data_IF_154729035528
#
_entry.id   IF_154729035528
#
_cell.length_a   1.000
_cell.length_b   1.000
_cell.length_c   1.000
_cell.angle_alpha   90.00
_cell.angle_beta   90.00
_cell.angle_gamma   90.00
#
_symmetry.space_group_name_H-M   'P 1'
#
loop_
_entity.id
_entity.type
_entity.pdbx_description
1 polymer ?
#
# COMPACT_ATOMS: atom_id res chain seq x y z
N UNK A 1 4.16 5.77 11.46
CA UNK A 1 3.78 5.30 10.05
C UNK A 1 3.34 6.89 9.65
N UNK A 2 3.75 6.86 8.06
CA UNK A 2 3.23 7.81 6.97
C UNK A 2 2.41 7.50 6.11
N UNK A 3 1.50 8.65 5.99
CA UNK A 3 0.45 8.74 4.62
C UNK A 3 0.55 9.55 3.94
N UNK A 4 0.83 9.58 2.32
CA UNK A 4 1.09 10.62 1.31
C UNK A 4 -0.04 11.20 0.95
N UNK A 5 -1.23 10.75 1.08
CA UNK A 5 -2.11 11.54 0.77
C UNK A 5 -3.58 10.99 1.25
N UNK A 6 -4.54 12.02 1.60
CA UNK A 6 -5.75 11.94 1.77
C UNK A 6 -6.85 11.75 0.77
N UNK A 7 -7.92 10.85 0.91
CA UNK A 7 -9.01 10.65 -0.13
C UNK A 7 -10.22 10.65 0.60
N UNK A 8 -11.14 11.43 0.40
CA UNK A 8 -12.44 11.33 0.61
C UNK A 8 -13.70 10.37 0.17
N UNK A 9 -13.86 9.01 0.38
CA UNK A 9 -14.65 8.20 -0.19
C UNK A 9 -16.01 8.64 -0.54
N UNK A 10 -16.76 9.54 0.07
CA UNK A 10 -18.08 10.18 -0.20
C UNK A 10 -18.16 11.98 -0.12
N UNK A 11 -16.93 12.41 -0.24
CA UNK A 11 -16.91 13.87 -0.14
C UNK A 11 -17.69 14.12 -1.24
N UNK A 12 -18.33 15.76 -1.78
CA UNK A 12 -18.73 16.35 -2.86
C UNK A 12 -17.83 17.05 -3.26
N UNK A 13 -17.15 17.78 -2.42
CA UNK A 13 -16.31 19.40 -3.30
C UNK A 13 -15.67 19.08 -4.24
N UNK A 14 -15.37 19.66 -5.66
CA UNK A 14 -14.48 18.94 -6.25
C UNK A 14 -13.62 18.42 -5.57
N UNK A 15 -12.43 18.77 -4.99
CA UNK A 15 -11.04 18.33 -4.47
C UNK A 15 -11.07 16.92 -4.14
N UNK A 16 -12.37 16.94 -3.54
CA UNK A 16 -12.94 15.44 -2.87
C UNK A 16 -13.26 14.51 -3.48
N UNK A 17 -14.03 15.08 -5.05
CA UNK A 17 -14.17 13.95 -6.13
C UNK A 17 -13.02 13.87 -6.89
N UNK A 18 -11.91 14.60 -6.92
CA UNK A 18 -10.85 14.60 -7.82
C UNK A 18 -9.97 13.44 -6.79
N UNK A 19 -10.32 13.62 -5.19
CA UNK A 19 -9.42 12.41 -4.65
C UNK A 19 -9.61 11.11 -5.14
N UNK A 20 -10.30 10.98 -5.41
CA UNK A 20 -10.86 9.20 -5.95
C UNK A 20 -10.48 9.06 -7.15
N UNK A 21 -10.45 9.80 -8.16
CA UNK A 21 -9.99 9.59 -9.11
C UNK A 21 -8.02 9.19 -9.36
N UNK A 22 -7.36 9.79 -7.93
CA UNK A 22 -5.93 9.72 -7.83
C UNK A 22 -5.94 8.47 -6.80
N UNK A 23 -7.04 8.14 -5.98
CA UNK A 23 -7.00 7.06 -5.52
C UNK A 23 -7.37 5.44 -6.57
N UNK A 24 -7.94 5.84 -7.52
CA UNK A 24 -8.40 5.13 -8.54
C UNK A 24 -7.20 4.39 -9.23
N UNK A 25 -6.25 5.74 -9.66
CA UNK A 25 -4.65 5.24 -10.39
C UNK A 25 -3.80 4.63 -9.40
N UNK A 26 -4.35 5.23 -8.08
CA UNK A 26 -3.47 3.45 -7.23
C UNK A 26 -3.73 2.54 -7.33
N UNK A 27 -5.41 2.17 -7.15
CA UNK A 27 -5.27 0.92 -7.13
C UNK A 27 -5.33 0.42 -8.61
N UNK A 28 -5.19 0.84 -9.49
CA UNK A 28 -4.97 0.60 -10.24
C UNK A 28 -3.38 0.03 -11.15
N UNK A 29 -2.83 0.48 -10.11
CA UNK A 29 -1.26 0.20 -10.60
C UNK A 29 -0.35 1.64 -11.58
N UNK A 30 -1.06 2.09 -11.61
CA UNK A 30 -0.52 3.61 -12.25
C UNK A 30 0.78 3.96 -12.06
N UNK A 31 1.59 3.53 -13.13
CA UNK A 31 3.20 3.85 -12.55
C UNK A 31 3.34 5.70 -12.78
N UNK A 32 2.67 6.31 -13.45
CA UNK A 32 2.65 7.73 -13.18
C UNK A 32 2.26 8.39 -11.95
N UNK A 33 1.16 7.59 -10.98
CA UNK A 33 1.03 8.01 -9.99
C UNK A 33 2.03 7.88 -9.05
N UNK A 34 2.68 7.07 -9.08
CA UNK A 34 3.75 6.68 -8.21
C UNK A 34 5.32 6.75 -8.92
N UNK A 35 5.15 7.30 -9.95
CA UNK A 35 5.98 8.18 -9.69
C UNK A 35 6.31 9.95 -9.59
N UNK A 36 5.28 10.36 -10.00
CA UNK A 36 4.77 11.60 -9.11
C UNK A 36 4.56 11.32 -7.88
N UNK A 37 4.45 10.49 -6.95
CA UNK A 37 4.25 9.95 -5.63
C UNK A 37 6.18 10.19 -5.15
N UNK A 38 7.03 9.54 -5.75
CA UNK A 38 8.11 9.46 -5.04
C UNK A 38 9.03 10.87 -5.32
N UNK A 39 8.65 11.57 -6.50
CA UNK A 39 8.77 13.76 -7.04
C UNK A 39 8.73 13.91 -5.91
N UNK A 40 7.25 13.87 -4.98
CA UNK A 40 6.53 14.17 -3.79
C UNK A 40 7.38 14.14 -2.75
N UNK A 41 7.96 12.81 -2.27
CA UNK A 41 9.02 12.61 -1.25
C UNK A 41 10.08 13.56 -1.30
N UNK A 42 10.52 13.85 -2.44
CA UNK A 42 11.97 14.30 -2.81
C UNK A 42 11.46 15.71 -2.24
N UNK A 43 10.74 16.52 -3.12
CA UNK A 43 9.96 17.90 -2.75
C UNK A 43 10.15 18.21 -1.43
N UNK A 44 9.65 17.59 -0.66
CA UNK A 44 9.09 17.04 1.00
C UNK A 44 10.14 16.86 1.46
N UNK A 45 11.46 16.30 1.20
CA UNK A 45 12.76 15.96 1.59
C UNK A 45 12.74 15.05 2.87
N UNK A 46 11.74 14.28 2.50
CA UNK A 46 11.63 13.16 3.01
C UNK A 46 12.29 11.55 2.82
N UNK A 47 13.50 12.07 1.89
CA UNK A 47 13.98 10.79 0.87
C UNK A 47 14.93 10.18 1.90
N UNK A 48 15.45 10.41 3.17
CA UNK A 48 16.07 9.91 4.31
C UNK A 48 15.38 8.91 5.03
N UNK A 49 14.21 9.17 5.03
CA UNK A 49 13.40 8.61 5.75
C UNK A 49 13.25 6.93 4.73
N UNK A 50 13.82 6.71 3.88
CA UNK A 50 13.80 5.33 3.29
C UNK A 50 15.42 4.67 3.07
N UNK A 51 16.25 5.81 3.48
CA UNK A 51 17.81 5.16 3.81
C UNK A 51 17.77 3.85 3.60
N UNK A 52 18.90 2.74 3.50
CA UNK A 52 19.11 1.83 3.53
C UNK A 52 18.06 0.50 4.03
N UNK A 53 16.93 0.87 3.46
CA UNK A 53 15.54 0.45 3.55
C UNK A 53 14.89 -1.20 2.20
N UNK A 54 14.85 -2.33 3.04
CA UNK A 54 13.73 -2.58 1.92
C UNK A 54 12.72 -2.61 2.01
N UNK A 55 11.85 -2.06 1.04
CA UNK A 55 10.47 -2.21 0.62
C UNK A 55 9.50 -3.15 0.37
N UNK A 56 8.69 -3.64 1.51
CA UNK A 56 7.83 -4.90 1.52
C UNK A 56 6.15 -4.38 1.12
N UNK A 57 5.84 -5.04 0.21
CA UNK A 57 4.62 -4.61 -0.34
C UNK A 57 3.30 -5.41 0.25
N UNK A 58 2.44 -4.75 1.07
CA UNK A 58 1.17 -5.55 1.72
C UNK A 58 0.20 -6.03 0.38
N UNK A 59 0.39 -7.46 0.37
CA UNK A 59 -0.94 -7.76 -0.59
C UNK A 59 -2.32 -7.46 -0.52
N UNK A 60 -3.15 -7.26 -1.08
CA UNK A 60 -4.20 -6.70 -1.48
C UNK A 60 -5.24 -8.04 -1.05
N UNK A 61 -6.59 -7.43 -0.39
CA UNK A 61 -7.58 -8.49 0.25
C UNK A 61 -8.03 -9.78 0.00
N UNK A 62 -7.65 -9.69 -1.18
CA UNK A 62 -7.89 -10.90 -2.36
C UNK A 62 -6.47 -11.73 -2.66
N UNK A 63 -6.19 -13.32 -3.15
CA UNK A 63 -5.20 -13.69 -3.41
C UNK A 63 -4.86 -13.29 -4.72
N UNK A 64 -3.84 -12.93 -5.05
CA UNK A 64 -2.86 -12.72 -6.50
C UNK A 64 -3.33 -13.74 -7.43
N UNK A 65 -3.90 -13.15 -8.27
CA UNK A 65 -3.87 -14.09 -9.97
C UNK A 65 -3.20 -13.30 -11.15
N UNK A 66 -2.65 -14.97 -11.84
CA UNK A 66 -1.86 -14.52 -12.71
C UNK A 66 -2.24 -13.38 -13.79
N UNK A 67 -1.77 -12.21 -14.11
CA UNK A 67 -1.89 -10.92 -14.45
C UNK A 67 -2.72 -10.06 -13.65
N UNK A 68 -3.15 -10.12 -12.12
CA UNK A 68 -3.69 -9.14 -11.33
C UNK A 68 -2.69 -8.12 -11.07
N UNK A 69 -3.43 -7.23 -11.06
CA UNK A 69 -2.24 -5.69 -10.80
C UNK A 69 -2.15 -5.54 -9.18
N UNK A 70 -1.17 -5.07 -8.87
CA UNK A 70 -0.52 -5.52 -7.66
C UNK A 70 -0.08 -4.11 -6.93
N UNK A 71 -0.98 -2.96 -6.69
CA UNK A 71 -0.84 -1.90 -6.33
C UNK A 71 0.60 -1.52 -5.66
N UNK A 72 0.63 -2.05 -4.20
CA UNK A 72 1.68 -1.97 -3.46
C UNK A 72 2.87 -1.94 -3.85
N UNK A 73 3.29 -3.33 -4.73
CA UNK A 73 4.45 -3.87 -5.46
C UNK A 73 5.27 -2.86 -6.47
N UNK A 74 4.04 -2.65 -7.33
CA UNK A 74 4.22 -1.34 -8.24
C UNK A 74 4.44 -0.19 -7.86
N UNK A 75 4.37 0.62 -6.74
CA UNK A 75 4.74 1.41 -5.52
C UNK A 75 6.34 1.16 -4.97
N UNK A 76 6.24 0.40 -4.96
CA UNK A 76 7.83 0.14 -4.19
C UNK A 76 9.04 -0.31 -5.05
N UNK A 77 8.38 -0.96 -6.00
CA UNK A 77 9.55 -0.83 -7.32
C UNK A 77 9.77 0.17 -8.09
N UNK A 78 8.63 1.14 -7.96
CA UNK A 78 8.85 2.64 -8.66
C UNK A 78 9.61 3.61 -7.79
N UNK A 79 9.19 3.37 -6.24
CA UNK A 79 9.81 3.85 -5.61
C UNK A 79 11.83 3.81 -5.08
N UNK A 80 12.23 2.54 -4.94
CA UNK A 80 13.13 1.59 -5.62
C UNK A 80 13.88 2.28 -6.82
N UNK A 81 13.74 1.91 -8.00
CA UNK A 81 13.57 2.49 -9.04
C UNK A 81 13.99 4.09 -9.01
N UNK A 82 13.53 4.89 -8.52
CA UNK A 82 13.27 6.48 -8.36
C UNK A 82 14.81 7.24 -6.97
N UNK A 83 15.50 5.90 -6.25
CA UNK A 83 15.99 6.24 -5.16
C UNK A 83 16.04 5.96 -4.04
N UNK A 84 14.74 5.77 -3.56
CA UNK A 84 13.59 5.69 -2.67
C UNK A 84 13.91 4.50 -1.84
N UNK A 85 14.38 3.76 -1.16
CA UNK A 85 15.02 2.62 -0.58
C UNK A 85 15.76 1.67 -1.71
N UNK A 86 16.33 0.38 -0.66
CA UNK A 86 17.55 -0.29 -1.46
C UNK A 86 16.78 -1.52 -2.52
N UNK A 87 15.54 -1.79 -1.98
CA UNK A 87 15.05 -3.16 -2.65
C UNK A 87 13.84 -3.38 -2.26
N UNK A 88 13.16 -4.27 -2.66
CA UNK A 88 11.76 -4.76 -3.72
C UNK A 88 11.95 -5.92 -2.43
N UNK A 89 11.52 -6.46 -1.38
CA UNK A 89 11.23 -7.76 -0.54
C UNK A 89 9.81 -8.10 -0.77
N UNK A 90 9.47 -9.19 -1.49
CA UNK A 90 8.25 -10.03 -1.86
C UNK A 90 7.87 -10.78 -0.95
N UNK A 91 8.14 -10.88 0.50
CA UNK A 91 7.69 -11.96 1.20
C UNK A 91 6.71 -12.24 1.72
N UNK A 92 5.53 -11.01 1.11
CA UNK A 92 3.82 -11.29 2.10
C UNK A 92 3.44 -11.51 0.63
N UNK A 93 2.35 -12.75 0.98
CA UNK A 93 1.33 -12.87 0.28
C UNK A 93 -0.43 -13.45 1.05
N UNK A 94 -1.40 -13.54 0.59
CA UNK A 94 -2.48 -13.63 0.80
C UNK A 94 -2.80 -15.06 0.91
N UNK A 95 -3.11 -16.03 1.93
CA UNK A 95 -3.65 -17.61 1.10
C UNK A 95 -4.83 -17.73 0.71
N UNK A 96 -5.82 -16.76 1.43
CA UNK A 96 -6.94 -16.60 1.25
C UNK A 96 -8.04 -15.03 1.70
N UNK A 97 -8.96 -15.16 0.29
CA UNK A 97 -9.68 -14.10 0.11
C UNK A 97 -10.21 -13.76 1.79
N UNK A 98 -10.05 -12.03 1.80
CA UNK A 98 -10.72 -11.58 3.29
C UNK A 98 -11.81 -10.33 2.84
N UNK A 99 -12.98 -10.03 3.39
CA UNK A 99 -13.95 -9.44 3.12
C UNK A 99 -13.13 -7.83 2.65
N UNK A 100 -13.69 -7.12 1.86
CA UNK A 100 -12.79 -5.50 1.80
C UNK A 100 -13.55 -4.71 2.80
N UNK A 101 -12.61 -3.62 3.63
CA UNK A 101 -13.31 -2.97 4.60
C UNK A 101 -14.23 -2.22 3.76
N UNK A 102 -13.94 -1.78 2.66
CA UNK A 102 -15.07 -0.83 2.22
C UNK A 102 -16.28 -0.94 2.07
N UNK A 103 -16.28 -2.48 2.02
CA UNK A 103 -17.92 -2.89 2.11
C UNK A 103 -18.52 -2.95 3.63
N UNK A 104 -17.94 -3.01 4.88
CA UNK A 104 -17.93 -3.64 6.28
C UNK A 104 -18.61 -2.21 6.56
N UNK A 105 -19.93 -1.79 6.94
CA UNK A 105 -20.41 -0.82 7.16
C UNK A 105 -21.08 -0.81 8.67
N UNK A 106 -20.85 -2.16 8.88
CA UNK A 106 -21.24 -2.28 10.40
C UNK A 106 -20.21 -3.22 10.68
N UNK A 107 -20.17 -3.20 12.43
CA UNK A 107 -18.81 -3.27 13.21
C UNK A 107 -18.77 -5.03 13.87
N UNK A 108 -19.54 -5.68 13.35
CA UNK A 108 -19.47 -6.94 13.10
C UNK A 108 -19.47 -8.20 12.49
N UNK A 109 -19.61 -6.96 11.28
CA UNK A 109 -19.02 -8.10 9.93
C UNK A 109 -17.84 -6.92 9.51
N UNK A 110 -17.04 -6.66 10.36
CA UNK A 110 -15.65 -6.10 10.24
C UNK A 110 -14.30 -7.70 10.39
N UNK A 111 -13.57 -7.41 9.65
CA UNK A 111 -12.43 -8.84 9.94
C UNK A 111 -11.46 -8.55 10.97
N UNK A 112 -12.02 -9.22 11.90
CA UNK A 112 -10.74 -9.23 13.07
C UNK A 112 -8.99 -9.10 12.76
N UNK A 113 -8.63 -8.28 13.92
CA UNK A 113 -7.11 -8.46 13.37
C UNK A 113 -6.55 -9.68 13.45
N UNK A 114 -6.97 -11.20 13.61
CA UNK A 114 -6.48 -12.10 13.78
C UNK A 114 -6.81 -12.73 12.55
N UNK A 115 -8.23 -13.00 11.65
CA UNK A 115 -8.41 -12.81 10.52
C UNK A 115 -7.37 -12.22 9.64
N UNK A 116 -7.08 -10.89 9.63
CA UNK A 116 -6.22 -10.24 9.02
C UNK A 116 -4.45 -11.03 8.99
N UNK A 117 -4.21 -11.77 10.08
CA UNK A 117 -3.19 -12.40 10.18
C UNK A 117 -3.04 -13.84 9.89
N UNK A 118 -4.38 -14.40 9.87
CA UNK A 118 -4.43 -15.81 9.68
C UNK A 118 -4.67 -15.64 7.74
N UNK A 119 -4.97 -14.89 7.11
CA UNK A 119 -4.98 -14.71 5.72
C UNK A 119 -3.59 -14.37 4.99
N UNK A 120 -3.13 -14.36 6.00
CA UNK A 120 -1.18 -13.35 5.66
C UNK A 120 -0.38 -14.80 5.81
N UNK A 121 0.52 -14.72 4.26
CA UNK A 121 1.19 -15.79 4.80
C UNK A 121 3.17 -15.13 4.49
N UNK A 122 4.01 -15.56 5.17
CA UNK A 122 5.31 -14.96 4.93
C UNK A 122 6.40 -15.77 4.36
N UNK A 123 6.54 -15.34 2.78
CA UNK A 123 7.92 -16.47 2.29
C UNK A 123 9.07 -15.89 3.14
N UNK A 124 9.79 -16.87 4.09
CA UNK A 124 11.03 -16.86 4.22
C UNK A 124 11.94 -16.20 3.33
N UNK A 125 12.48 -15.22 3.47
CA UNK A 125 13.71 -14.35 2.89
C UNK A 125 14.44 -13.86 3.67
N UNK A 126 16.22 -13.80 3.10
CA UNK A 126 16.74 -12.78 3.80
C UNK A 126 16.95 -11.30 3.34
N UNK A 127 16.40 -10.63 4.17
CA UNK A 127 16.94 -9.31 4.10
C UNK A 127 17.86 -8.47 4.54
N UNK A 128 18.79 -8.08 3.80
CA UNK A 128 19.85 -7.20 4.03
C UNK A 128 20.45 -6.35 4.84
N UNK A 129 19.26 -5.71 4.50
CA UNK A 129 18.64 -4.02 4.61
C UNK A 129 18.34 -3.59 6.83
N UNK A 130 19.13 -2.87 7.04
CA UNK A 130 18.92 -3.21 8.51
C UNK A 130 17.41 -2.67 8.60
N UNK A 131 16.46 -1.60 7.89
CA UNK A 131 15.15 -1.06 7.80
C UNK A 131 14.39 -1.85 6.86
N UNK A 132 13.19 -1.85 7.37
CA UNK A 132 11.66 -2.64 6.88
C UNK A 132 10.69 -2.16 6.69
N UNK A 133 10.59 -1.26 5.55
CA UNK A 133 9.35 -0.56 5.55
C UNK A 133 8.18 -1.22 4.66
N UNK A 134 7.09 -1.13 5.28
CA UNK A 134 5.95 -2.30 5.12
C UNK A 134 5.37 -1.01 4.26
N UNK A 135 4.86 -1.54 2.91
CA UNK A 135 4.10 -0.54 1.85
C UNK A 135 2.69 -0.60 1.75
N UNK A 136 1.21 -0.41 2.03
CA UNK A 136 0.35 -0.54 1.73
C UNK A 136 -0.47 0.37 0.66
N UNK A 137 -1.09 0.26 -0.06
CA UNK A 137 -1.59 0.75 -1.17
C UNK A 137 -2.38 2.14 -1.21
N UNK A 138 -3.53 1.57 -0.17
CA UNK A 138 -4.60 2.71 0.71
C UNK A 138 -4.57 2.39 2.37
N UNK A 139 -4.68 3.27 2.87
CA UNK A 139 -5.07 3.08 4.34
C UNK A 139 -6.11 3.40 4.66
N UNK A 140 -7.61 3.22 4.70
CA UNK A 140 -8.68 3.50 4.85
C UNK A 140 -8.82 3.88 6.61
N UNK A 141 -9.32 5.11 6.61
CA UNK A 141 -9.29 5.84 7.83
C UNK A 141 -10.14 5.49 9.15
N UNK A 142 -10.07 3.89 9.12
CA UNK A 142 -10.95 3.09 10.00
C UNK A 142 -10.14 2.47 10.93
N UNK A 143 -8.99 1.75 10.52
CA UNK A 143 -8.28 1.28 11.67
C UNK A 143 -8.18 2.32 13.12
N UNK A 144 -8.95 1.68 13.79
CA UNK A 144 -8.19 2.43 15.37
C UNK A 144 -8.05 1.01 15.84
N UNK A 145 -6.42 0.98 16.39
CA UNK A 145 -5.72 0.14 16.71
C UNK A 145 -6.41 0.81 18.75
#
# INVERSE_FOLDING_TARGET
MFTFLAYSPRGKSEIEISSRTVAGSCKNGDVSFSTRLSQRIKEADLSEYFSNSALVPVPRSTPLVEGAVFPARIICETLVSNGLGESVASCLQRKYAIPKSSGQFHADTRNTVQQHQESLEVTPILITEPTIIVVDDILPSRIRL
#
